data_IF_821315312238
#
_entry.id   IF_821315312238
#
_cell.length_a   1.000
_cell.length_b   1.000
_cell.length_c   1.000
_cell.angle_alpha   90.00
_cell.angle_beta   90.00
_cell.angle_gamma   90.00
#
_symmetry.space_group_name_H-M   'P 1'
#
loop_
_entity.id
_entity.type
_entity.pdbx_description
1 polymer ?
#
# COMPACT_ATOMS: atom_id res chain seq x y z
N UNK A 1 -28.72 -26.65 -31.53
CA UNK A 1 -29.08 -26.24 -29.93
C UNK A 1 -29.38 -24.96 -29.04
N UNK A 2 -30.53 -24.75 -28.20
CA UNK A 2 -31.15 -23.98 -27.81
C UNK A 2 -30.12 -23.69 -26.63
N UNK A 3 -29.16 -22.72 -26.70
CA UNK A 3 -29.13 -22.10 -25.07
C UNK A 3 -30.26 -21.39 -24.59
N UNK A 4 -30.52 -22.12 -23.85
CA UNK A 4 -31.62 -21.60 -22.89
C UNK A 4 -30.76 -20.34 -22.04
N UNK A 5 -30.95 -18.93 -22.59
CA UNK A 5 -30.43 -17.72 -21.78
C UNK A 5 -31.63 -17.88 -20.25
N UNK A 6 -30.33 -17.45 -19.50
CA UNK A 6 -31.06 -17.65 -17.76
C UNK A 6 -31.75 -16.24 -17.63
N UNK A 7 -32.46 -15.54 -17.39
CA UNK A 7 -33.03 -14.12 -17.29
C UNK A 7 -32.23 -13.78 -16.58
N UNK A 8 -31.68 -11.98 -16.49
CA UNK A 8 -31.11 -11.00 -15.66
C UNK A 8 -31.85 -11.48 -14.42
N UNK A 9 -32.95 -11.45 -14.46
CA UNK A 9 -33.66 -10.91 -12.63
C UNK A 9 -33.87 -12.50 -12.15
N UNK A 10 -33.22 -13.53 -12.58
CA UNK A 10 -32.80 -14.94 -12.16
C UNK A 10 -31.76 -14.86 -11.13
N UNK A 11 -30.81 -13.57 -11.32
CA UNK A 11 -29.64 -13.18 -11.30
C UNK A 11 -29.59 -12.26 -9.99
N UNK A 12 -30.74 -11.57 -9.97
CA UNK A 12 -31.04 -10.70 -8.76
C UNK A 12 -31.48 -10.98 -7.64
N UNK A 13 -32.10 -12.61 -7.47
CA UNK A 13 -32.66 -13.34 -7.01
C UNK A 13 -31.56 -13.81 -6.14
N UNK A 14 -30.36 -13.99 -6.05
CA UNK A 14 -29.15 -14.75 -5.70
C UNK A 14 -28.28 -13.79 -5.07
N UNK A 15 -28.47 -14.09 -3.60
CA UNK A 15 -28.04 -13.10 -2.53
C UNK A 15 -26.83 -14.17 -1.74
N UNK A 16 -25.32 -14.01 -2.08
CA UNK A 16 -24.54 -14.49 -1.12
C UNK A 16 -24.50 -13.77 0.37
N UNK A 17 -24.16 -14.74 1.16
CA UNK A 17 -24.24 -15.00 2.92
C UNK A 17 -22.86 -15.77 2.81
N UNK A 18 -21.57 -14.83 3.74
CA UNK A 18 -20.86 -15.70 4.41
C UNK A 18 -21.27 -16.29 5.30
N UNK A 19 -21.25 -17.99 5.04
CA UNK A 19 -21.37 -18.73 5.96
C UNK A 19 -20.10 -19.61 7.46
N UNK A 20 -19.08 -18.90 6.62
CA UNK A 20 -17.90 -19.42 7.88
C UNK A 20 -17.18 -20.26 6.52
N UNK A 21 -16.07 -20.91 7.64
CA UNK A 21 -16.08 -20.50 9.14
C UNK A 21 -14.94 -18.84 8.54
N UNK A 22 -15.48 -18.39 9.69
CA UNK A 22 -14.97 -16.85 9.56
C UNK A 22 -13.30 -17.16 10.48
N UNK A 23 -12.69 -16.76 9.30
CA UNK A 23 -11.04 -16.64 9.82
C UNK A 23 -10.56 -15.54 9.90
N UNK A 24 -9.97 -14.82 11.10
CA UNK A 24 -8.86 -13.80 10.93
C UNK A 24 -7.77 -13.94 9.68
N UNK A 25 -7.73 -12.99 8.73
CA UNK A 25 -6.90 -13.23 8.03
C UNK A 25 -5.19 -12.36 8.23
N UNK A 26 -4.30 -11.97 7.45
CA UNK A 26 -3.73 -11.43 7.38
C UNK A 26 -3.41 -9.91 7.91
N UNK A 27 -2.80 -9.06 8.69
CA UNK A 27 -2.86 -7.28 8.61
C UNK A 27 -1.45 -7.02 8.27
N UNK A 28 -0.89 -6.07 7.35
CA UNK A 28 0.27 -5.68 7.37
C UNK A 28 0.31 -4.59 7.34
N UNK A 29 -0.62 -3.72 7.54
CA UNK A 29 -0.74 -2.06 7.54
C UNK A 29 -1.41 -1.88 8.40
N UNK A 30 -1.05 -0.95 9.65
CA UNK A 30 -1.72 -0.36 11.11
C UNK A 30 -1.32 1.18 10.92
N UNK A 31 -2.24 1.98 10.88
CA UNK A 31 -2.18 3.17 11.39
C UNK A 31 -2.96 3.93 11.92
N UNK A 32 -2.38 4.30 13.41
CA UNK A 32 -3.29 5.34 14.56
C UNK A 32 -3.66 7.08 14.02
N UNK A 33 -4.43 7.87 14.12
CA UNK A 33 -4.88 9.00 14.06
C UNK A 33 -4.16 10.25 15.36
N UNK A 34 -3.18 10.81 14.84
CA UNK A 34 -2.94 12.10 16.12
C UNK A 34 -4.22 12.64 16.42
N UNK A 35 -3.95 12.46 17.79
CA UNK A 35 -4.90 13.38 18.48
C UNK A 35 -6.97 12.79 18.51
N UNK A 36 -6.97 11.49 17.59
CA UNK A 36 -7.59 10.58 17.85
C UNK A 36 -7.47 9.70 18.16
N UNK A 37 -7.19 9.19 19.52
CA UNK A 37 -7.00 7.87 20.27
C UNK A 37 -7.88 6.66 19.59
N UNK A 38 -9.02 6.77 19.98
CA UNK A 38 -10.19 5.62 19.28
C UNK A 38 -9.95 5.69 17.75
N UNK A 39 -9.14 6.27 17.00
CA UNK A 39 -9.58 6.42 15.48
C UNK A 39 -8.35 5.34 14.60
N UNK A 40 -7.98 4.09 14.45
CA UNK A 40 -7.38 3.27 13.58
C UNK A 40 -8.02 2.70 12.25
N UNK A 41 -6.97 2.35 11.37
CA UNK A 41 -6.99 1.96 10.51
C UNK A 41 -6.40 0.78 10.31
N UNK A 42 -6.46 0.04 9.22
CA UNK A 42 -5.35 -1.33 9.18
C UNK A 42 -5.94 -1.88 7.55
N UNK A 43 -5.31 -2.25 7.28
CA UNK A 43 -5.09 -3.16 5.81
C UNK A 43 -5.21 -4.75 5.72
N UNK A 44 -5.93 -5.21 5.10
CA UNK A 44 -6.02 -6.75 5.61
C UNK A 44 -5.49 -7.21 4.16
N UNK A 45 -4.79 -8.38 4.44
CA UNK A 45 -4.55 -9.32 3.31
C UNK A 45 -5.63 -10.05 2.55
N UNK A 46 -6.07 -9.45 1.53
CA UNK A 46 -7.62 -9.95 0.30
C UNK A 46 -8.83 -9.50 1.49
N UNK A 47 -8.60 -8.20 2.13
CA UNK A 47 -9.88 -8.07 2.53
C UNK A 47 -10.28 -6.27 2.68
N UNK A 48 -8.76 -5.55 2.07
CA UNK A 48 -9.49 -4.20 1.82
C UNK A 48 -9.19 -3.43 3.17
N UNK A 49 -9.53 -2.24 3.26
CA UNK A 49 -9.34 -1.53 4.34
C UNK A 49 -10.40 -1.11 5.16
N UNK A 50 -9.84 -1.47 6.96
CA UNK A 50 -11.35 -1.41 7.48
C UNK A 50 -10.75 0.09 8.67
N UNK A 51 -11.57 0.77 8.92
CA UNK A 51 -11.87 1.64 9.73
C UNK A 51 -12.61 0.77 11.80
N UNK A 52 -11.52 1.60 12.81
CA UNK A 52 -12.36 1.60 13.81
C UNK A 52 -12.23 3.11 14.33
N UNK A 53 -13.72 3.59 15.21
CA UNK A 53 -13.94 4.46 15.70
C UNK A 53 -14.16 4.69 17.30
N UNK A 54 -13.98 3.66 18.11
CA UNK A 54 -13.96 2.99 19.09
C UNK A 54 -12.75 2.36 20.14
N UNK A 55 -11.87 2.40 19.63
CA UNK A 55 -10.65 1.93 19.70
C UNK A 55 -10.00 0.19 19.73
N UNK A 56 -11.23 0.17 18.40
CA UNK A 56 -11.07 -1.26 18.43
C UNK A 56 -12.13 -2.58 18.45
N UNK A 57 -13.27 -2.00 18.88
CA UNK A 57 -14.25 -2.73 19.73
C UNK A 57 -14.75 -3.25 18.26
N UNK A 58 -15.22 -2.28 17.63
CA UNK A 58 -16.03 -2.32 16.65
C UNK A 58 -15.40 -2.06 15.02
N UNK A 59 -14.76 -2.22 13.77
CA UNK A 59 -14.44 -2.53 12.34
C UNK A 59 -15.32 -2.13 11.56
N UNK A 60 -15.33 -1.03 10.60
CA UNK A 60 -16.19 -1.19 9.23
C UNK A 60 -15.05 -1.39 8.15
N UNK A 61 -15.13 -1.92 7.56
CA UNK A 61 -15.17 -1.77 5.66
C UNK A 61 -15.35 -0.91 4.81
N UNK A 62 -14.15 0.06 4.71
CA UNK A 62 -14.47 1.77 4.07
C UNK A 62 -14.07 1.71 2.87
N UNK A 63 -13.24 0.29 2.23
CA UNK A 63 -12.83 0.24 0.98
C UNK A 63 -14.04 -0.36 0.18
N UNK A 64 -14.74 -0.86 0.08
CA UNK A 64 -15.80 -2.22 -0.16
C UNK A 64 -16.66 -1.01 -1.45
N UNK A 65 -16.80 -1.26 -2.85
CA UNK A 65 -17.38 -0.75 -3.79
C UNK A 65 -16.25 0.20 -4.76
N UNK A 66 -14.61 0.38 -3.96
CA UNK A 66 -13.79 1.53 -4.71
C UNK A 66 -12.59 -0.20 -5.22
N UNK A 67 -11.78 0.12 -4.05
CA UNK A 67 -11.12 -1.57 -4.41
C UNK A 67 -11.11 -2.60 -3.44
N UNK A 68 -10.29 -3.38 -3.51
CA UNK A 68 -10.33 -4.72 -2.94
C UNK A 68 -9.37 -5.12 -2.51
N UNK A 69 -9.03 -6.52 -2.38
CA UNK A 69 -7.92 -7.27 -2.88
C UNK A 69 -6.55 -7.00 -0.87
N UNK A 70 -5.73 -7.15 -1.33
CA UNK A 70 -4.57 -6.65 -0.35
C UNK A 70 -4.14 -5.43 -0.25
N UNK A 71 -4.14 -4.96 1.34
CA UNK A 71 -3.44 -3.57 1.49
C UNK A 71 -1.90 -3.64 1.75
N UNK A 72 -1.36 -3.23 1.19
CA UNK A 72 0.58 -3.43 1.85
C UNK A 72 0.75 -2.30 2.93
N UNK A 73 0.19 -1.00 2.57
CA UNK A 73 0.33 0.10 3.69
C UNK A 73 -0.96 1.30 3.61
N UNK A 74 -1.38 1.59 4.56
CA UNK A 74 -2.64 2.03 4.95
C UNK A 74 -1.29 4.05 5.63
N UNK A 75 -1.34 5.30 5.41
CA UNK A 75 -0.82 6.49 5.79
C UNK A 75 -1.82 7.57 5.82
N UNK A 76 -1.73 8.13 7.22
CA UNK A 76 -2.90 9.40 7.06
C UNK A 76 -2.00 10.47 7.45
N UNK A 77 -2.86 11.64 6.59
CA UNK A 77 -1.48 12.70 6.47
C UNK A 77 -1.38 13.16 8.17
N UNK A 78 -0.09 14.07 8.56
CA UNK A 78 -0.40 14.20 10.40
C UNK A 78 -0.65 15.49 10.37
N UNK A 79 -1.33 16.36 9.21
CA UNK A 79 -1.57 17.22 8.67
C UNK A 79 -2.88 17.28 8.78
N UNK A 80 -3.67 17.08 8.21
CA UNK A 80 -4.68 16.74 7.93
C UNK A 80 -5.66 15.39 7.93
N UNK A 81 -6.24 14.51 9.04
CA UNK A 81 -6.52 13.85 9.31
C UNK A 81 -7.71 12.82 8.42
N UNK A 82 -8.26 13.69 7.72
CA UNK A 82 -9.01 13.50 6.83
C UNK A 82 -8.55 12.46 5.16
N UNK A 83 -6.62 12.97 4.89
CA UNK A 83 -6.35 12.68 3.63
C UNK A 83 -6.04 11.04 4.42
N UNK A 84 -6.23 9.86 3.50
CA UNK A 84 -5.89 9.12 3.67
C UNK A 84 -4.88 8.60 2.18
N UNK A 85 -3.84 7.68 2.24
CA UNK A 85 -2.89 7.14 1.42
C UNK A 85 -3.30 5.91 1.92
N UNK A 86 -3.30 4.65 0.19
CA UNK A 86 -3.41 3.22 0.63
C UNK A 86 -2.84 2.61 -0.62
N UNK A 87 -1.46 1.75 -0.06
CA UNK A 87 -0.67 1.44 -1.35
C UNK A 87 -1.64 -0.18 -0.98
N UNK A 88 -1.42 -0.56 -2.31
CA UNK A 88 -1.98 -1.73 -2.53
C UNK A 88 -1.26 -3.32 -2.67
N UNK A 89 -1.19 -4.35 -2.65
CA UNK A 89 -0.55 -5.30 -2.60
C UNK A 89 -0.02 -5.62 -1.80
N UNK A 90 -0.09 -7.28 -1.32
CA UNK A 90 0.45 -7.96 0.14
C UNK A 90 1.99 -7.94 0.19
N UNK A 91 2.22 -7.74 1.20
CA UNK A 91 3.63 -7.56 1.47
C UNK A 91 4.11 -8.43 2.34
N UNK A 92 3.82 -9.66 2.76
CA UNK A 92 4.29 -10.52 3.83
C UNK A 92 4.49 -11.52 2.92
N UNK A 93 5.49 -11.47 2.33
CA UNK A 93 6.06 -12.62 1.39
C UNK A 93 5.87 -14.12 1.62
N UNK A 94 5.20 -14.56 0.53
CA UNK A 94 4.74 -16.03 0.38
C UNK A 94 4.99 -17.00 -0.47
N UNK A 95 4.62 -17.96 -0.54
CA UNK A 95 4.35 -18.51 -2.12
C UNK A 95 3.11 -18.15 -3.17
N UNK A 96 1.75 -17.71 -2.44
CA UNK A 96 0.83 -17.26 -3.17
C UNK A 96 0.65 -15.50 -2.65
N UNK A 97 1.22 -14.73 -3.36
CA UNK A 97 1.21 -13.17 -2.99
C UNK A 97 0.58 -12.31 -3.67
N UNK A 98 -0.17 -11.98 -3.43
CA UNK A 98 -1.73 -10.89 -3.81
C UNK A 98 -1.37 -9.91 -4.50
N UNK A 99 -0.75 -9.36 -5.43
CA UNK A 99 -0.56 -8.06 -6.26
C UNK A 99 -1.61 -7.12 -6.05
N UNK A 100 -1.29 -6.11 -5.90
CA UNK A 100 -2.18 -4.69 -5.65
C UNK A 100 -2.01 -4.04 -6.41
N UNK A 101 -3.48 -2.66 -7.25
CA UNK A 101 -3.15 -2.67 -8.07
C UNK A 101 -3.31 -0.30 -8.20
N UNK A 102 -1.67 -0.09 -7.39
CA UNK A 102 -1.59 1.48 -7.03
C UNK A 102 -1.76 2.03 -6.23
N UNK A 103 -2.04 3.09 -5.84
CA UNK A 103 -2.26 3.61 -5.04
C UNK A 103 -3.89 4.26 -4.58
N UNK A 104 -4.35 4.42 -3.88
CA UNK A 104 -6.05 5.11 -3.48
C UNK A 104 -5.87 6.05 -2.35
N UNK A 105 -6.47 7.02 -2.91
CA UNK A 105 -6.48 8.59 -1.84
C UNK A 105 -8.20 8.84 -1.52
N UNK A 106 -7.92 8.94 -0.11
CA UNK A 106 -9.31 9.43 0.55
C UNK A 106 -8.88 10.99 0.83
N UNK A 107 -10.12 12.15 0.87
CA UNK A 107 -10.09 12.80 1.67
C UNK A 107 -11.19 13.67 2.37
N UNK A 108 -11.73 12.28 3.02
CA UNK A 108 -13.20 12.42 3.53
C UNK A 108 -12.82 11.52 5.01
N UNK A 109 -11.81 10.92 4.96
CA UNK A 109 -11.45 9.78 6.19
C UNK A 109 -11.86 8.46 5.88
N UNK A 110 -11.81 8.47 4.45
CA UNK A 110 -12.08 6.90 3.92
C UNK A 110 -13.25 6.70 3.44
N UNK A 111 -14.37 7.81 3.45
CA UNK A 111 -15.55 7.85 2.90
C UNK A 111 -15.68 8.10 1.89
N UNK A 112 -14.81 7.98 0.76
CA UNK A 112 -14.65 7.73 -0.70
C UNK A 112 -13.26 7.53 -0.94
N UNK A 113 -13.03 7.21 -2.05
CA UNK A 113 -12.03 6.68 -2.67
C UNK A 113 -11.64 7.53 -4.21
N UNK A 114 -10.64 7.21 -4.49
CA UNK A 114 -9.55 7.72 -5.98
C UNK A 114 -8.25 7.18 -6.12
N UNK A 115 -8.37 6.63 -7.00
CA UNK A 115 -7.25 6.21 -7.45
C UNK A 115 -6.46 7.15 -8.18
N UNK A 116 -4.86 7.07 -7.87
CA UNK A 116 -4.05 8.16 -7.91
C UNK A 116 -2.55 7.64 -8.13
N UNK A 117 -2.77 6.61 -8.99
CA UNK A 117 -1.64 6.42 -9.84
C UNK A 117 -0.63 5.00 -9.32
N UNK A 118 0.55 4.86 -10.12
CA UNK A 118 1.45 3.68 -9.76
C UNK A 118 0.71 1.94 -10.01
N UNK A 119 -0.37 1.96 -11.20
CA UNK A 119 -0.77 1.34 -11.22
C UNK A 119 0.17 -0.31 -11.65
N UNK A 120 1.12 0.14 -11.97
CA UNK A 120 2.69 -1.40 -11.83
C UNK A 120 3.14 -1.38 -10.68
N UNK A 121 2.98 -0.87 -9.45
CA UNK A 121 3.31 -1.18 -8.45
C UNK A 121 3.54 -2.74 -7.89
N UNK A 122 2.51 -3.22 -7.98
CA UNK A 122 1.99 -4.67 -7.51
C UNK A 122 2.20 -4.70 -6.23
N UNK A 123 3.10 -4.23 -5.48
CA UNK A 123 3.67 -4.60 -3.90
C UNK A 123 3.86 -2.93 -3.47
N UNK A 124 3.15 -2.13 -2.32
CA UNK A 124 3.36 -0.55 -1.84
C UNK A 124 3.70 -1.38 0.00
N UNK A 125 4.70 -1.30 0.20
CA UNK A 125 4.97 -2.10 1.60
C UNK A 125 4.77 -0.47 2.58
N UNK A 126 5.12 0.56 2.36
CA UNK A 126 5.14 1.61 2.95
C UNK A 126 4.86 2.84 2.42
N UNK A 127 4.01 3.85 2.50
CA UNK A 127 4.08 4.79 2.25
C UNK A 127 3.92 6.23 3.40
N UNK A 128 4.41 7.32 2.77
CA UNK A 128 4.92 8.30 4.32
C UNK A 128 4.12 9.54 3.75
N UNK A 129 3.46 10.34 4.51
CA UNK A 129 3.03 11.80 4.29
C UNK A 129 3.90 12.65 4.55
N UNK A 130 4.44 13.40 3.90
CA UNK A 130 4.75 14.87 4.73
C UNK A 130 3.90 15.65 5.78
N UNK A 131 4.92 15.74 6.82
CA UNK A 131 3.76 15.84 8.50
C UNK A 131 3.30 17.26 8.42
N UNK A 132 3.72 18.20 7.69
CA UNK A 132 2.86 19.97 6.85
C UNK A 132 2.01 19.77 5.52
N UNK A 133 2.39 18.86 4.63
CA UNK A 133 1.72 18.90 3.60
C UNK A 133 1.10 17.80 3.48
N UNK A 134 -0.36 17.45 3.16
CA UNK A 134 -1.10 16.36 2.87
C UNK A 134 -1.28 15.98 1.36
N UNK A 135 -0.18 16.70 0.85
CA UNK A 135 -0.19 16.46 -1.09
C UNK A 135 1.38 15.92 -1.40
N UNK A 136 2.36 15.79 -0.38
CA UNK A 136 3.27 15.78 -0.89
C UNK A 136 3.70 14.48 0.18
N UNK A 137 3.20 13.15 -0.59
CA UNK A 137 3.62 11.54 -0.30
C UNK A 137 4.55 11.11 -0.84
N UNK A 138 5.10 10.20 0.18
CA UNK A 138 5.89 9.05 -0.74
C UNK A 138 5.88 7.53 -0.83
N UNK A 139 6.09 6.61 -1.72
CA UNK A 139 5.69 5.83 -1.91
C UNK A 139 7.42 4.22 -1.81
N UNK A 140 7.34 3.52 -0.71
CA UNK A 140 8.12 2.75 -1.33
C UNK A 140 7.40 1.32 -2.14
N UNK A 141 7.94 0.98 -3.43
CA UNK A 141 7.39 -0.17 -4.18
C UNK A 141 8.83 -1.15 -4.52
N UNK A 142 7.69 -2.32 -4.04
CA UNK A 142 8.31 -3.62 -3.94
C UNK A 142 8.43 -4.15 -5.63
N UNK A 143 7.64 -3.83 -6.35
CA UNK A 143 7.29 -4.28 -7.72
C UNK A 143 6.99 -5.13 -7.75
N UNK A 144 6.84 -6.49 -8.55
CA UNK A 144 6.62 -7.78 -9.09
C UNK A 144 7.92 -8.54 -8.52
N UNK A 145 7.30 -9.30 -8.06
CA UNK A 145 7.80 -10.34 -7.10
C UNK A 145 8.57 -11.62 -7.76
N UNK A 146 7.65 -11.84 -8.99
CA UNK A 146 8.17 -12.88 -9.58
C UNK A 146 9.19 -13.02 -10.89
N UNK A 147 9.47 -11.16 -11.21
CA UNK A 147 10.24 -11.52 -12.30
C UNK A 147 10.44 -9.98 -12.23
N UNK A 148 11.70 -9.51 -12.73
CA UNK A 148 12.32 -8.49 -12.93
C UNK A 148 11.68 -7.28 -13.46
N UNK A 149 11.77 -6.28 -12.87
CA UNK A 149 10.94 -5.01 -13.50
C UNK A 149 11.50 -3.71 -12.98
N UNK A 150 11.35 -2.49 -13.77
CA UNK A 150 11.46 -1.24 -13.84
C UNK A 150 10.08 -0.06 -12.60
N UNK A 151 9.28 -0.97 -12.23
CA UNK A 151 8.66 -0.53 -11.44
C UNK A 151 8.93 0.09 -9.90
N UNK A 152 10.17 -0.91 -9.81
CA UNK A 152 11.00 -1.18 -8.00
C UNK A 152 11.31 0.47 -7.92
N UNK A 153 11.37 0.49 -6.24
CA UNK A 153 11.97 1.91 -6.05
C UNK A 153 11.37 2.64 -5.13
N UNK A 154 11.78 3.83 -4.93
CA UNK A 154 10.84 4.91 -4.35
C UNK A 154 10.21 6.07 -5.25
N UNK A 155 9.18 6.10 -4.94
CA UNK A 155 8.62 7.10 -5.81
C UNK A 155 8.07 8.83 -4.34
N UNK A 156 7.93 9.64 -5.42
CA UNK A 156 7.49 11.05 -4.61
C UNK A 156 6.23 11.61 -5.20
N UNK A 157 5.26 12.22 -4.85
CA UNK A 157 4.42 13.07 -5.09
C UNK A 157 3.99 14.47 -4.39
N UNK A 158 4.42 15.71 -5.27
CA UNK A 158 3.79 16.63 -4.39
C UNK A 158 2.32 17.34 -5.12
N UNK A 159 1.76 16.43 -5.42
CA UNK A 159 0.40 16.93 -5.83
C UNK A 159 -0.60 15.85 -5.36
N UNK A 160 -0.70 15.22 -4.52
CA UNK A 160 -1.77 14.40 -3.66
C UNK A 160 -1.96 13.09 -5.06
N UNK A 161 -1.06 12.98 -5.13
CA UNK A 161 -0.41 11.35 -6.15
C UNK A 161 -1.31 11.31 -7.70
N UNK A 162 -1.41 12.51 -8.23
CA UNK A 162 -2.02 13.31 -9.69
C UNK A 162 -0.50 12.85 -10.49
N UNK A 163 0.40 12.96 -10.24
CA UNK A 163 1.73 12.22 -11.08
C UNK A 163 2.80 11.88 -10.02
N UNK A 164 3.74 11.25 -10.28
CA UNK A 164 4.73 10.18 -9.64
C UNK A 164 6.23 10.82 -10.13
N UNK A 165 7.00 11.07 -9.37
CA UNK A 165 8.58 10.93 -9.83
C UNK A 165 9.06 9.99 -9.14
N UNK A 166 9.74 8.75 -9.89
CA UNK A 166 11.01 8.10 -9.27
C UNK A 166 12.17 8.41 -8.40
N UNK A 167 12.04 8.57 -7.46
CA UNK A 167 13.48 9.11 -6.81
C UNK A 167 14.29 8.23 -6.17
N UNK A 168 13.91 6.97 -6.07
CA UNK A 168 15.27 6.11 -5.62
C UNK A 168 15.30 4.45 -6.68
N UNK A 169 16.20 4.36 -7.20
CA UNK A 169 16.01 2.80 -7.83
C UNK A 169 17.33 2.48 -7.57
N UNK A 170 17.13 1.45 -7.16
CA UNK A 170 18.64 0.65 -7.02
C UNK A 170 19.20 0.04 -8.40
N UNK A 171 17.59 -1.58 -8.65
CA UNK A 171 18.20 -2.72 -9.66
C UNK A 171 16.57 -3.29 -9.95
N UNK A 172 16.46 -3.97 -11.13
CA UNK A 172 15.66 -3.94 -11.72
C UNK A 172 14.97 -5.60 -10.69
N UNK A 173 15.75 -6.19 -9.75
CA UNK A 173 15.52 -7.27 -9.29
C UNK A 173 15.52 -6.58 -7.40
N UNK A 174 15.45 -5.89 -7.19
CA UNK A 174 15.44 -5.08 -5.86
C UNK A 174 14.55 -3.79 -5.89
N UNK A 175 13.76 -3.77 -5.05
CA UNK A 175 12.35 -3.13 -4.88
C UNK A 175 12.99 -2.35 -3.52
N UNK A 176 11.89 -1.05 -2.93
CA UNK A 176 11.94 -0.75 -1.53
C UNK A 176 10.92 -1.15 -1.23
N UNK A 177 11.44 -1.82 0.17
CA UNK A 177 10.19 -2.44 0.97
C UNK A 177 10.59 -1.50 2.37
N UNK A 178 11.19 -0.75 3.00
CA UNK A 178 10.67 0.38 4.35
C UNK A 178 11.15 2.04 3.67
N UNK A 179 10.27 2.57 3.81
CA UNK A 179 10.46 4.22 4.06
C UNK A 179 10.52 5.03 5.48
N UNK A 180 11.35 5.21 6.04
CA UNK A 180 10.94 6.34 7.30
C UNK A 180 11.45 7.63 7.22
N UNK A 181 10.28 8.81 7.50
CA UNK A 181 10.82 10.24 7.52
C UNK A 181 11.01 10.13 9.18
N UNK A 182 12.03 11.27 9.22
CA UNK A 182 13.13 11.94 10.30
C UNK A 182 11.17 13.09 10.73
N UNK A 183 10.81 12.91 12.11
CA UNK A 183 10.12 13.14 12.18
C UNK A 183 10.49 14.92 12.52
N UNK A 184 11.51 15.53 13.12
CA UNK A 184 11.91 16.44 13.42
C UNK A 184 12.06 17.33 12.54
N UNK A 185 12.77 16.41 11.18
CA UNK A 185 13.39 17.08 9.85
C UNK A 185 13.28 16.23 8.36
N UNK A 186 11.55 16.63 7.96
CA UNK A 186 11.49 15.93 6.98
C UNK A 186 12.00 15.62 5.63
N UNK A 187 13.05 16.47 5.45
CA UNK A 187 13.91 16.84 4.49
C UNK A 187 14.59 15.13 4.71
N UNK A 188 14.80 14.55 5.96
CA UNK A 188 15.38 13.27 5.84
C UNK A 188 14.58 12.03 5.84
N UNK A 189 14.79 11.32 5.12
CA UNK A 189 14.85 10.13 4.45
C UNK A 189 15.91 8.90 4.70
N UNK A 190 15.22 7.98 5.23
CA UNK A 190 15.82 6.72 4.89
C UNK A 190 14.75 5.19 4.51
N UNK A 191 15.25 4.83 3.30
CA UNK A 191 14.92 3.79 2.73
C UNK A 191 15.49 2.25 3.07
N UNK A 192 15.29 1.28 2.99
CA UNK A 192 16.16 -0.14 2.69
C UNK A 192 15.20 -0.50 1.14
N UNK A 193 16.30 -1.07 0.79
CA UNK A 193 16.15 -1.56 -0.74
C UNK A 193 16.22 -3.34 -0.32
N UNK A 194 15.60 -4.13 -1.30
CA UNK A 194 15.79 -5.20 -1.03
C UNK A 194 15.45 -6.47 -2.60
N UNK A 195 16.85 -6.93 -2.66
CA UNK A 195 16.89 -7.95 -4.28
C UNK A 195 15.87 -9.04 -3.52
N UNK A 196 14.79 -9.19 -4.43
CA UNK A 196 13.58 -10.45 -3.38
C UNK A 196 13.33 -11.03 -5.35
N UNK A 197 13.39 -12.35 -5.80
CA UNK A 197 12.63 -13.34 -6.70
C UNK A 197 11.96 -14.09 -5.84
N UNK A 198 10.19 -14.43 -6.29
CA UNK A 198 9.69 -15.39 -5.43
C UNK A 198 9.44 -16.26 -7.26
N UNK A 199 9.48 -18.15 -6.50
CA UNK A 199 8.57 -18.66 -7.70
C UNK A 199 7.89 -19.88 -6.78
N UNK A 200 6.81 -20.18 -7.56
CA UNK A 200 6.07 -21.65 -6.91
C UNK A 200 6.71 -21.84 -5.55
N UNK A 201 8.38 -22.49 -6.14
CA UNK A 201 9.30 -23.68 -5.38
C UNK A 201 10.74 -22.81 -4.64
N UNK A 202 10.32 -21.36 -4.56
CA UNK A 202 11.75 -20.84 -4.23
C UNK A 202 11.35 -19.61 -3.83
N UNK A 203 12.66 -19.05 -2.48
CA UNK A 203 12.33 -17.18 -2.78
C UNK A 203 14.34 -17.03 -2.52
N UNK A 204 14.37 -16.22 -3.48
CA UNK A 204 15.58 -15.79 -3.79
C UNK A 204 15.79 -14.74 -2.78
N UNK A 205 16.50 -14.70 -1.85
CA UNK A 205 16.38 -13.13 -0.59
C UNK A 205 18.22 -12.72 -0.35
N UNK A 206 18.07 -11.67 -0.73
CA UNK A 206 19.48 -10.67 -0.34
C UNK A 206 20.37 -10.80 -2.12
N UNK A 207 21.20 -10.21 -1.77
CA UNK A 207 22.19 -9.81 -2.76
C UNK A 207 22.10 -8.20 -3.39
N UNK A 208 23.18 -8.37 -4.55
CA UNK A 208 23.19 -6.96 -5.13
C UNK A 208 21.87 -5.89 -5.11
N UNK A 209 22.04 -4.61 -4.91
CA UNK A 209 21.16 -4.18 -4.92
C UNK A 209 19.98 -4.00 -3.56
N UNK A 210 20.42 -4.58 -2.41
CA UNK A 210 19.70 -4.55 -1.51
C UNK A 210 20.76 -4.07 -0.28
N UNK A 211 20.27 -2.78 0.05
CA UNK A 211 20.99 -1.58 0.73
C UNK A 211 20.12 -0.56 1.98
N UNK A 212 20.88 0.03 2.57
CA UNK A 212 20.03 0.79 3.13
C UNK A 212 20.28 2.74 2.54
N UNK A 213 19.72 3.40 2.35
CA UNK A 213 19.52 4.39 1.79
C UNK A 213 19.48 5.81 2.89
N UNK A 214 20.02 6.75 2.92
CA UNK A 214 19.88 8.27 3.38
C UNK A 214 19.87 9.43 2.45
N UNK A 215 18.62 9.65 2.28
CA UNK A 215 18.68 11.42 1.49
C UNK A 215 18.45 12.66 2.90
N UNK A 216 19.06 13.81 2.60
CA UNK A 216 18.99 14.89 3.42
C UNK A 216 18.64 15.86 2.95
N UNK A 217 17.97 15.70 1.47
CA UNK A 217 17.05 16.78 0.26
C UNK A 217 15.59 16.24 -0.29
N UNK A 218 15.10 15.63 1.07
CA UNK A 218 13.61 15.59 0.82
C UNK A 218 13.63 14.26 -0.63
N UNK A 219 14.54 13.53 -0.58
CA UNK A 219 14.47 12.57 -1.57
C UNK A 219 15.29 12.82 -3.27
N UNK A 220 15.71 14.19 -3.15
CA UNK A 220 16.47 14.77 -4.37
C UNK A 220 17.90 13.70 -4.81
N UNK A 221 18.63 13.36 -3.77
CA UNK A 221 19.93 12.79 -3.67
C UNK A 221 19.60 11.38 -2.54
N UNK A 222 20.15 10.41 -2.89
CA UNK A 222 20.29 9.38 -1.84
C UNK A 222 21.63 8.91 -1.51
N UNK A 223 22.06 8.70 -0.52
CA UNK A 223 24.03 8.14 -0.22
C UNK A 223 22.88 6.30 0.35
N UNK A 224 24.11 5.87 -0.19
CA UNK A 224 24.05 4.27 0.61
C UNK A 224 25.22 4.58 1.32
N UNK A 225 23.97 3.45 2.64
CA UNK A 225 25.02 3.63 3.90
C UNK A 225 25.43 2.38 4.64
N UNK A 226 24.99 1.34 3.99
CA UNK A 226 24.94 0.34 4.38
C UNK A 226 26.44 -0.07 4.02
#
# INVERSE_FOLDING_TARGET
>A
SNTTQISPQLHESVQYRSIGPFRGGRSAAVVGVANQPKVFYFGATGGGVWKTVDGGETYKNISDGYFGGSIGSVAVAPSDPNVLYVGGGEVTVRGNVSSGKGVWKSVDAGKTWTHVGLPNSRHIPRMVVHPQDPNTVYAAVLGDLYKPNNDRGVYKSTNGGKSWKKILFSDVQAGAVELVMDPSNPRHLYASTWRIQRTPNSLNSGGDGSALWKSTDSGASWKEIS
#
